data_IF_362934868205
#
_entry.id   IF_362934868205
#
_cell.length_a   1.000
_cell.length_b   1.000
_cell.length_c   1.000
_cell.angle_alpha   90.00
_cell.angle_beta   90.00
_cell.angle_gamma   90.00
#
_symmetry.space_group_name_H-M   'P 1'
#
loop_
_entity.id
_entity.type
_entity.pdbx_description
1 polymer ?
#
# COMPACT_ATOMS: atom_id res chain seq x y z
N UNK A 1 21.37 11.74 7.12
CA UNK A 1 20.21 12.45 7.49
C UNK A 1 18.94 11.12 7.25
N UNK A 2 18.54 10.29 8.16
CA UNK A 2 17.39 9.39 7.62
C UNK A 2 15.91 10.38 6.97
N UNK A 3 16.12 10.51 5.66
CA UNK A 3 14.89 11.00 5.46
C UNK A 3 13.76 9.87 5.98
N UNK A 4 12.54 10.73 6.26
CA UNK A 4 11.27 9.85 6.52
C UNK A 4 10.86 10.13 5.16
N UNK A 5 11.16 8.87 4.36
CA UNK A 5 10.63 8.52 3.26
C UNK A 5 9.75 7.18 4.23
N UNK A 6 8.31 7.39 3.83
CA UNK A 6 7.73 6.11 3.99
C UNK A 6 8.84 4.58 3.04
N UNK A 7 9.23 4.10 3.76
CA UNK A 7 9.74 3.03 2.86
C UNK A 7 8.90 2.46 2.11
N UNK A 8 9.35 2.00 1.37
CA UNK A 8 9.07 0.70 0.60
C UNK A 8 7.76 0.18 0.83
N UNK A 9 8.72 -0.97 1.73
CA UNK A 9 7.95 -1.83 2.69
C UNK A 9 6.21 -1.24 3.35
N UNK A 10 6.21 -0.06 3.57
CA UNK A 10 5.55 0.70 4.54
C UNK A 10 4.24 1.14 3.36
N UNK A 11 4.19 1.83 2.31
CA UNK A 11 3.79 1.45 1.23
C UNK A 11 3.34 0.15 1.00
N UNK A 12 3.90 -0.91 0.54
CA UNK A 12 3.48 -2.20 0.24
C UNK A 12 2.74 -2.52 1.47
N UNK A 13 2.93 -2.19 2.60
CA UNK A 13 1.68 -2.58 3.75
C UNK A 13 0.59 -1.58 3.80
N UNK A 14 0.76 -0.30 3.43
CA UNK A 14 -0.41 0.55 3.13
C UNK A 14 -1.44 0.02 1.95
N UNK A 15 -0.61 -0.01 1.37
CA UNK A 15 -1.82 -0.68 -0.22
C UNK A 15 -2.19 -1.82 0.06
N UNK A 16 -1.89 -2.90 0.84
CA UNK A 16 -2.51 -4.41 0.87
C UNK A 16 -3.78 -3.82 2.33
N UNK A 17 -3.46 -3.45 2.88
CA UNK A 17 -4.69 -2.80 3.62
C UNK A 17 -5.52 -2.36 3.22
N UNK A 18 -5.34 -1.46 2.01
CA UNK A 18 -6.16 -0.23 1.77
C UNK A 18 -7.31 -1.27 0.23
N UNK A 19 -6.25 -1.95 -0.08
CA UNK A 19 -7.02 -3.02 -1.09
C UNK A 19 -7.94 -4.02 -0.36
N UNK A 20 -8.02 -4.77 1.18
CA UNK A 20 -8.81 -5.42 1.75
C UNK A 20 -9.63 -4.12 2.01
N UNK A 21 -9.58 -3.19 2.37
CA UNK A 21 -10.80 -2.28 3.05
C UNK A 21 -11.55 -1.98 1.36
N UNK A 22 -10.89 -1.76 0.25
CA UNK A 22 -11.54 -1.76 -0.83
C UNK A 22 -12.75 -3.15 -1.07
N UNK A 23 -11.88 -4.16 -0.86
CA UNK A 23 -12.31 -5.64 -1.18
C UNK A 23 -13.91 -5.15 0.01
N UNK A 24 -14.19 -5.14 1.05
CA UNK A 24 -15.24 -4.91 2.11
C UNK A 24 -15.73 -3.59 1.55
N UNK A 25 -16.02 -3.12 0.84
CA UNK A 25 -16.71 -2.17 -0.14
C UNK A 25 -16.82 -0.84 0.12
N UNK A 26 -15.45 -0.36 1.21
CA UNK A 26 -14.89 1.01 1.33
C UNK A 26 -14.40 1.74 0.08
N UNK A 27 -15.09 3.06 -0.59
CA UNK A 27 -14.53 3.84 -1.18
C UNK A 27 -13.02 4.06 -1.21
N UNK A 28 -12.31 4.14 -2.17
CA UNK A 28 -11.09 5.13 -2.10
C UNK A 28 -10.68 6.24 -1.09
N UNK A 29 -11.86 7.38 -1.37
CA UNK A 29 -11.83 8.26 -0.16
C UNK A 29 -11.79 7.82 1.56
N UNK A 30 -12.18 7.08 1.41
CA UNK A 30 -12.12 6.30 2.96
C UNK A 30 -10.97 5.45 3.24
N UNK A 31 -10.83 4.90 2.22
CA UNK A 31 -9.15 4.24 2.47
C UNK A 31 -8.26 5.08 2.78
N UNK A 32 -7.86 6.45 1.96
CA UNK A 32 -7.24 7.42 2.04
C UNK A 32 -7.21 7.98 3.22
N UNK A 33 -8.13 8.24 3.70
CA UNK A 33 -8.58 8.70 4.91
C UNK A 33 -8.26 8.03 6.36
N UNK A 34 -8.62 6.18 6.35
CA UNK A 34 -8.07 5.48 7.19
C UNK A 34 -6.74 5.44 7.07
N UNK A 35 -5.73 5.60 6.08
CA UNK A 35 -4.42 5.59 6.14
C UNK A 35 -3.84 6.73 6.57
N UNK A 36 -4.59 7.66 6.55
CA UNK A 36 -3.42 9.06 6.83
C UNK A 36 -3.72 9.38 5.51
N UNK A 37 -3.45 9.68 4.31
CA UNK A 37 -2.77 9.63 2.67
C UNK A 37 -3.81 10.61 2.50
N UNK A 38 -3.27 11.38 1.40
CA UNK A 38 -4.50 11.96 0.53
C UNK A 38 -4.20 11.15 -0.60
N UNK A 39 -5.54 11.63 -1.18
CA UNK A 39 -6.44 10.49 -2.28
C UNK A 39 -4.76 10.37 -3.45
N UNK A 40 -4.75 11.90 -3.71
CA UNK A 40 -3.48 11.48 -4.74
C UNK A 40 -2.19 10.92 -4.43
N UNK A 41 -1.61 10.97 -3.72
CA UNK A 41 -0.59 9.76 -3.18
C UNK A 41 -1.14 8.65 -3.13
N UNK A 42 -2.27 7.99 -2.52
CA UNK A 42 -2.85 6.40 -2.63
C UNK A 42 -2.75 6.60 -4.23
N UNK A 43 -3.23 7.33 -5.16
CA UNK A 43 -3.51 6.83 -6.44
C UNK A 43 -1.98 6.92 -7.13
N UNK A 44 -1.20 7.83 -6.46
CA UNK A 44 0.27 7.70 -7.35
C UNK A 44 0.69 6.34 -6.66
N UNK A 45 0.80 5.57 -5.18
CA UNK A 45 1.30 4.33 -4.71
C UNK A 45 0.54 3.22 -5.81
N UNK A 46 -0.97 3.25 -6.12
CA UNK A 46 -1.78 2.57 -6.84
C UNK A 46 -0.86 2.45 -8.57
N UNK A 47 -0.61 3.19 -8.93
CA UNK A 47 0.37 3.67 -10.21
C UNK A 47 1.71 2.92 -10.17
N UNK A 48 2.92 3.63 -8.96
CA UNK A 48 3.66 3.01 -8.82
C UNK A 48 3.90 1.41 -8.42
N UNK A 49 3.37 1.24 -7.25
CA UNK A 49 3.41 0.77 -6.74
C UNK A 49 2.67 -0.88 -6.79
N UNK A 50 1.45 -0.47 -7.25
CA UNK A 50 0.36 -1.60 -7.75
C UNK A 50 0.96 -2.60 -9.17
N UNK A 51 1.34 -2.29 -9.77
CA UNK A 51 1.94 -3.17 -10.77
C UNK A 51 3.36 -4.13 -10.11
N UNK A 52 4.02 -3.71 -8.75
CA UNK A 52 5.11 -4.34 -8.18
C UNK A 52 4.46 -4.93 -7.54
N UNK A 53 3.37 -4.43 -6.60
CA UNK A 53 2.53 -5.72 -5.76
C UNK A 53 2.15 -7.06 -6.51
N UNK A 54 2.31 -6.89 -7.07
CA UNK A 54 1.63 -8.57 -7.60
C UNK A 54 3.10 -9.59 -7.72
N UNK A 55 4.15 -8.53 -8.25
CA UNK A 55 5.28 -9.48 -8.26
C UNK A 55 5.84 -9.33 -6.71
N UNK A 56 6.10 -8.62 -6.35
CA UNK A 56 6.86 -7.85 -4.57
C UNK A 56 5.33 -8.52 -3.71
N UNK A 57 4.34 -8.67 -3.13
CA UNK A 57 3.69 -9.41 -2.06
C UNK A 57 4.17 -10.67 -2.75
N UNK A 58 3.80 -11.01 -3.53
CA UNK A 58 4.56 -12.72 -3.38
C UNK A 58 5.54 -12.77 -3.03
N UNK A 59 7.04 -11.91 -3.16
CA UNK A 59 7.80 -12.44 -2.28
C UNK A 59 8.04 -11.49 -1.07
N UNK A 60 7.05 -10.64 -0.43
CA UNK A 60 6.96 -10.69 0.71
C UNK A 60 6.04 -11.68 1.64
N UNK A 61 5.24 -12.54 1.25
CA UNK A 61 4.75 -13.64 1.41
C UNK A 61 5.73 -15.07 1.93
N UNK A 62 6.44 -14.96 0.65
CA UNK A 62 7.81 -16.13 1.10
C UNK A 62 8.72 -15.47 2.45
N UNK A 63 8.76 -14.05 2.73
CA UNK A 63 9.56 -13.83 3.50
C UNK A 63 9.21 -13.57 5.11
N UNK A 64 7.61 -14.15 5.25
CA UNK A 64 6.62 -14.72 6.48
C UNK A 64 6.88 -16.07 6.99
N UNK A 65 7.89 -16.77 5.75
CA UNK A 65 8.03 -18.39 5.83
C UNK A 65 9.03 -18.75 6.72
N UNK A 66 10.31 -17.81 6.75
CA UNK A 66 11.28 -18.13 7.26
C UNK A 66 11.06 -18.03 8.80
#
# INVERSE_FOLDING_TARGET
MKSKRHTEELVIKELVEGDKMLREGKTVAEVARSLGVIKTTWHRWKNTYGGMKATDAKKLKELEME
#
